data_IF_938970127444
#
_entry.id   IF_938970127444
#
_cell.length_a   1.000
_cell.length_b   1.000
_cell.length_c   1.000
_cell.angle_alpha   90.00
_cell.angle_beta   90.00
_cell.angle_gamma   90.00
#
_symmetry.space_group_name_H-M   'P 1'
#
loop_
_entity.id
_entity.type
_entity.pdbx_description
1 polymer ?
#
# COMPACT_ATOMS: atom_id res chain seq x y z
N UNK A 1 14.39 37.61 -2.57
CA UNK A 1 13.57 37.56 -4.08
C UNK A 1 14.60 37.81 -5.41
N UNK A 2 16.18 38.42 -5.19
CA UNK A 2 16.36 38.67 -6.12
C UNK A 2 17.89 37.31 -6.74
N UNK A 3 17.38 37.46 -7.84
CA UNK A 3 18.68 36.23 -8.61
C UNK A 3 17.96 35.26 -9.27
N UNK A 4 16.30 34.77 -9.77
CA UNK A 4 16.38 33.65 -9.80
C UNK A 4 15.87 33.59 -11.51
N UNK A 5 16.99 33.05 -12.31
CA UNK A 5 17.08 33.17 -13.70
C UNK A 5 16.51 32.14 -14.36
N UNK A 6 15.36 32.66 -14.44
CA UNK A 6 14.37 31.71 -15.57
C UNK A 6 15.04 31.02 -16.79
N UNK A 7 15.63 29.97 -16.73
CA UNK A 7 16.03 29.35 -18.05
C UNK A 7 15.51 28.16 -17.71
N UNK A 8 15.01 27.07 -19.11
CA UNK A 8 14.60 26.14 -19.30
C UNK A 8 15.93 25.07 -19.86
N UNK A 9 16.43 24.23 -18.70
CA UNK A 9 17.32 23.56 -19.46
C UNK A 9 17.32 22.11 -20.01
N UNK A 10 16.82 21.69 -21.35
CA UNK A 10 16.36 20.75 -22.35
C UNK A 10 16.98 19.67 -21.61
N UNK A 11 18.28 19.51 -20.87
CA UNK A 11 19.14 18.88 -20.43
C UNK A 11 18.72 17.79 -19.02
N UNK A 12 18.82 19.26 -18.23
CA UNK A 12 17.79 18.49 -16.88
C UNK A 12 16.46 18.05 -16.95
N UNK A 13 15.55 19.01 -17.48
CA UNK A 13 14.58 18.53 -17.86
C UNK A 13 14.64 17.04 -18.13
N UNK A 14 15.19 16.26 -18.98
CA UNK A 14 15.30 15.30 -19.74
C UNK A 14 15.30 13.77 -18.66
N UNK A 15 16.75 14.68 -17.72
CA UNK A 15 17.00 13.68 -16.80
C UNK A 15 15.93 13.53 -15.70
N UNK A 16 15.65 14.41 -15.14
CA UNK A 16 14.35 14.58 -14.76
C UNK A 16 13.27 13.92 -14.65
N UNK A 17 12.72 13.94 -16.23
CA UNK A 17 11.86 12.71 -16.06
C UNK A 17 12.12 11.72 -16.65
N UNK A 18 13.84 11.30 -17.07
CA UNK A 18 13.81 9.96 -16.67
C UNK A 18 14.11 9.50 -15.65
N UNK A 19 14.32 9.95 -14.19
CA UNK A 19 14.28 9.79 -13.24
C UNK A 19 12.87 9.62 -12.84
N UNK A 20 11.65 11.16 -13.36
CA UNK A 20 10.62 10.66 -12.50
C UNK A 20 9.59 9.75 -13.10
N UNK A 21 9.63 9.32 -14.86
CA UNK A 21 9.17 8.26 -14.89
C UNK A 21 8.80 7.13 -14.37
N UNK A 22 9.78 6.25 -13.98
CA UNK A 22 9.59 4.80 -13.16
C UNK A 22 8.82 5.59 -12.12
N UNK A 23 9.26 6.67 -11.43
CA UNK A 23 8.55 6.88 -10.10
C UNK A 23 6.67 6.84 -10.18
N UNK A 24 6.51 7.76 -11.10
CA UNK A 24 4.77 7.18 -11.87
C UNK A 24 4.53 6.32 -11.93
N UNK A 25 5.13 5.14 -12.66
CA UNK A 25 4.79 4.13 -12.96
C UNK A 25 4.52 2.87 -11.81
N UNK A 26 5.70 3.17 -10.77
CA UNK A 26 5.36 2.99 -9.40
C UNK A 26 4.42 3.36 -8.48
N UNK A 27 4.03 4.98 -8.43
CA UNK A 27 3.26 5.39 -7.64
C UNK A 27 1.77 4.85 -8.85
N UNK A 28 1.13 5.03 -9.87
CA UNK A 28 -0.16 4.01 -10.77
C UNK A 28 0.23 2.95 -10.16
N UNK A 29 1.06 2.05 -10.00
CA UNK A 29 0.78 0.56 -9.53
C UNK A 29 0.45 0.56 -8.21
N UNK A 30 0.53 1.39 -7.70
CA UNK A 30 0.84 1.41 -5.95
C UNK A 30 -0.76 1.74 -5.96
N UNK A 31 -1.46 2.63 -6.30
CA UNK A 31 -2.51 3.34 -6.78
C UNK A 31 -3.86 2.20 -7.07
N UNK A 32 -3.35 1.43 -8.29
CA UNK A 32 -3.90 0.20 -8.92
C UNK A 32 -4.11 -0.85 -8.03
N UNK A 33 -3.25 -0.94 -7.22
CA UNK A 33 -3.14 -2.00 -5.90
C UNK A 33 -4.14 -1.94 -4.86
N UNK A 34 -4.32 -0.88 -4.39
CA UNK A 34 -5.53 -1.00 -3.48
C UNK A 34 -6.89 -0.86 -4.14
N UNK A 35 -7.13 -0.12 -5.33
CA UNK A 35 -8.58 -0.29 -6.26
C UNK A 35 -8.95 -0.96 -7.22
N UNK A 36 -7.90 -2.43 -7.37
CA UNK A 36 -7.79 -3.12 -8.42
C UNK A 36 -9.39 -4.26 -7.74
N UNK A 37 -9.16 -4.23 -6.42
CA UNK A 37 -10.17 -5.41 -6.07
C UNK A 37 -11.59 -4.62 -6.52
N UNK A 38 -11.36 -3.45 -5.55
CA UNK A 38 -13.09 -2.90 -6.08
C UNK A 38 -13.55 -3.04 -7.17
N UNK A 39 -12.50 -2.56 -8.17
CA UNK A 39 -13.20 -2.08 -9.94
C UNK A 39 -13.37 -3.12 -10.29
N UNK A 40 -12.25 -4.48 -10.25
CA UNK A 40 -12.49 -5.96 -10.80
C UNK A 40 -13.74 -7.04 -10.56
N UNK A 41 -14.02 -6.67 -8.69
CA UNK A 41 -14.90 -7.31 -8.54
C UNK A 41 -16.45 -7.22 -8.98
N UNK A 42 -17.17 -6.51 -9.68
CA UNK A 42 -18.18 -6.42 -9.89
C UNK A 42 -18.22 -7.16 -11.37
N UNK A 43 -16.88 -6.97 -11.86
CA UNK A 43 -17.34 -7.67 -13.33
C UNK A 43 -16.87 -9.30 -13.00
N UNK A 44 -16.37 -9.75 -12.29
CA UNK A 44 -15.77 -10.94 -11.62
C UNK A 44 -16.80 -11.98 -11.68
N UNK A 45 -17.34 -11.31 -10.49
CA UNK A 45 -17.90 -11.91 -9.47
C UNK A 45 -19.35 -12.99 -10.15
N UNK A 46 -19.35 -13.91 -9.70
CA UNK A 46 -20.52 -14.94 -10.03
C UNK A 46 -21.75 -14.55 -9.59
N UNK A 47 -22.45 -13.61 -10.07
CA UNK A 47 -23.97 -13.33 -9.28
C UNK A 47 -24.43 -12.32 -9.79
N UNK A 48 -25.45 -11.78 -8.81
CA UNK A 48 -26.21 -11.09 -9.30
C UNK A 48 -25.89 -9.77 -8.86
N UNK A 49 -25.58 -8.43 -9.89
CA UNK A 49 -25.38 -7.27 -9.59
C UNK A 49 -25.74 -6.29 -8.15
N UNK A 50 -26.56 -7.05 -7.74
CA UNK A 50 -26.97 -6.62 -6.48
C UNK A 50 -26.17 -7.24 -5.01
N UNK A 51 -26.10 -8.59 -5.17
CA UNK A 51 -25.20 -9.24 -4.54
C UNK A 51 -23.31 -9.12 -4.79
N UNK A 52 -23.33 -8.61 -5.37
CA UNK A 52 -21.92 -8.18 -6.29
C UNK A 52 -21.91 -6.66 -4.93
N UNK A 53 -22.63 -6.08 -4.97
CA UNK A 53 -22.55 -4.11 -4.48
C UNK A 53 -22.47 -4.75 -2.88
N UNK A 54 -23.32 -5.75 -2.28
CA UNK A 54 -23.25 -5.97 -0.79
C UNK A 54 -22.13 -6.50 -0.43
N UNK A 55 -21.59 -7.44 -1.15
CA UNK A 55 -20.22 -8.44 -0.70
C UNK A 55 -19.61 -6.91 -0.88
N UNK A 56 -19.34 -6.21 -1.96
CA UNK A 56 -18.12 -5.10 -2.14
C UNK A 56 -18.86 -4.22 -1.35
N UNK A 57 -19.69 -3.66 -0.76
CA UNK A 57 -19.84 -2.99 0.29
C UNK A 57 -19.48 -3.82 1.85
N UNK A 58 -18.91 -4.99 2.25
CA UNK A 58 -18.87 -5.93 3.52
C UNK A 58 -17.51 -5.47 2.88
N UNK A 59 -16.49 -5.74 2.14
CA UNK A 59 -15.67 -5.19 2.04
C UNK A 59 -14.85 -4.21 2.32
N UNK A 60 -15.77 -3.50 2.06
CA UNK A 60 -14.97 -2.06 2.40
C UNK A 60 -15.80 -1.49 3.52
N UNK A 61 -16.60 -1.79 4.11
CA UNK A 61 -16.64 -1.39 5.64
C UNK A 61 -15.19 -1.94 6.35
N UNK A 62 -15.02 -3.32 6.11
CA UNK A 62 -13.77 -3.67 6.48
C UNK A 62 -12.51 -3.33 6.39
N UNK A 63 -12.03 -2.61 5.39
CA UNK A 63 -11.06 -1.40 4.62
C UNK A 63 -11.25 -0.61 6.08
N UNK A 64 -12.36 -0.07 6.00
CA UNK A 64 -12.49 1.18 7.07
C UNK A 64 -11.53 0.94 8.09
N UNK A 65 -11.56 -0.53 8.46
CA UNK A 65 -11.54 -0.82 10.31
C UNK A 65 -9.67 -0.50 9.73
N UNK A 66 -9.20 -1.52 8.59
CA UNK A 66 -7.91 -1.78 8.47
C UNK A 66 -7.34 -0.03 7.82
N UNK A 67 -7.80 0.82 7.95
CA UNK A 67 -7.54 2.13 7.31
C UNK A 67 -6.73 3.05 8.79
N UNK A 68 -7.04 2.56 9.81
CA UNK A 68 -5.68 2.63 10.88
C UNK A 68 -4.16 2.02 10.78
N UNK A 69 -4.28 0.92 10.02
CA UNK A 69 -2.67 0.52 10.34
C UNK A 69 -2.89 1.41 8.30
N UNK A 70 -2.90 1.96 7.66
CA UNK A 70 -3.10 3.15 6.21
C UNK A 70 -2.46 3.98 7.04
N UNK A 71 -3.17 4.90 7.48
CA UNK A 71 -2.62 5.94 8.45
C UNK A 71 -1.69 6.06 8.95
N UNK A 72 -1.52 4.92 10.25
CA UNK A 72 -0.14 4.73 10.66
C UNK A 72 1.34 4.98 9.71
N UNK A 73 0.92 4.04 8.89
CA UNK A 73 2.03 3.66 7.86
C UNK A 73 2.14 4.75 6.92
N UNK A 74 1.22 5.57 6.91
CA UNK A 74 1.57 7.19 6.11
C UNK A 74 2.04 8.16 7.02
N UNK A 75 1.97 7.96 8.24
CA UNK A 75 2.34 9.17 9.08
C UNK A 75 3.65 8.78 9.26
N UNK A 76 4.39 7.23 9.43
CA UNK A 76 5.48 7.00 9.31
C UNK A 76 6.40 7.93 7.84
N UNK A 77 5.26 7.12 6.70
CA UNK A 77 6.20 7.49 5.90
C UNK A 77 6.94 9.41 5.47
N UNK A 78 6.05 9.55 5.64
CA UNK A 78 5.80 11.19 5.42
C UNK A 78 7.02 12.04 6.87
N UNK A 79 7.33 10.96 7.65
CA UNK A 79 8.13 11.28 8.77
C UNK A 79 9.65 11.03 8.37
N UNK A 80 9.54 9.33 7.61
CA UNK A 80 10.51 9.43 7.72
C UNK A 80 11.29 9.08 6.18
N UNK A 81 10.90 9.64 5.17
CA UNK A 81 11.27 10.10 3.71
C UNK A 81 11.92 11.16 3.61
N UNK A 82 11.97 12.40 4.39
CA UNK A 82 12.87 14.03 4.36
C UNK A 82 14.11 13.20 5.59
N UNK A 83 13.68 11.94 6.42
CA UNK A 83 15.15 11.99 7.05
C UNK A 83 16.27 10.92 6.28
N UNK A 84 15.50 9.91 5.32
CA UNK A 84 16.47 9.66 4.58
C UNK A 84 17.33 9.88 3.75
N UNK A 85 16.40 10.97 2.76
CA UNK A 85 17.16 11.74 2.58
C UNK A 85 18.05 12.88 2.57
N UNK A 86 17.48 13.47 4.00
CA UNK A 86 18.78 14.23 4.23
C UNK A 86 20.09 13.46 5.03
N UNK A 87 19.76 12.13 5.74
CA UNK A 87 21.50 11.70 6.05
C UNK A 87 21.70 10.35 4.61
N UNK A 88 21.21 10.46 3.03
CA UNK A 88 21.99 9.89 2.08
C UNK A 88 23.37 10.12 2.14
N UNK A 89 23.81 10.55 2.66
CA UNK A 89 25.53 10.90 2.71
C UNK A 89 26.35 10.53 3.33
N UNK A 90 25.72 9.94 4.54
CA UNK A 90 26.51 9.68 6.23
C UNK A 90 26.97 8.53 5.55
N UNK A 91 28.24 8.13 6.08
CA UNK A 91 28.40 6.34 5.86
C UNK A 91 27.99 5.67 6.73
N UNK A 92 26.95 6.04 8.19
CA UNK A 92 26.69 5.07 8.44
C UNK A 92 25.02 4.91 8.80
N UNK A 93 24.57 5.33 7.14
CA UNK A 93 22.98 4.88 6.93
C UNK A 93 22.50 4.06 7.15
N UNK A 94 23.39 2.96 6.94
CA UNK A 94 22.36 1.67 6.62
C UNK A 94 21.92 1.12 8.18
N UNK A 95 22.74 1.27 9.19
CA UNK A 95 22.04 0.76 10.54
C UNK A 95 21.31 1.62 10.73
N UNK A 96 21.14 3.16 10.69
CA UNK A 96 19.93 3.93 11.07
C UNK A 96 18.86 3.41 10.46
N UNK A 97 19.05 2.75 8.68
CA UNK A 97 17.47 2.41 8.26
C UNK A 97 17.19 1.37 8.81
N UNK A 98 18.32 0.34 9.33
CA UNK A 98 18.00 -1.11 9.85
C UNK A 98 17.17 -0.75 10.93
N UNK A 99 17.80 0.44 12.16
CA UNK A 99 17.06 0.13 12.78
C UNK A 99 15.76 0.89 12.73
N UNK A 100 15.27 2.19 12.08
CA UNK A 100 14.14 2.92 11.78
C UNK A 100 12.98 1.46 11.61
N UNK A 101 13.68 0.72 10.35
CA UNK A 101 12.72 -0.22 9.77
C UNK A 101 12.04 -1.47 10.94
N UNK A 102 13.01 -1.64 12.39
CA UNK A 102 12.76 -2.37 12.85
C UNK A 102 11.97 -1.87 13.87
N UNK A 103 11.76 -0.53 14.33
CA UNK A 103 11.15 0.19 14.88
C UNK A 103 9.70 0.78 14.28
N UNK A 104 10.04 0.63 12.99
CA UNK A 104 8.09 0.61 12.05
C UNK A 104 7.68 -0.56 12.46
N UNK A 105 8.34 -2.06 12.15
CA UNK A 105 8.11 -3.35 12.25
C UNK A 105 7.20 -3.65 13.63
N UNK A 106 7.96 -3.12 14.94
CA UNK A 106 7.69 -3.63 15.93
C UNK A 106 6.29 -2.80 16.55
N UNK A 107 6.47 -1.09 16.55
CA UNK A 107 4.95 -0.03 16.35
C UNK A 107 3.75 -0.75 15.74
N UNK A 108 3.92 -0.59 14.60
CA UNK A 108 2.84 -1.37 13.77
C UNK A 108 2.13 -3.07 13.46
N UNK A 109 3.28 -3.76 13.97
CA UNK A 109 2.73 -4.99 15.17
C UNK A 109 1.89 -4.82 16.48
N UNK A 110 2.50 -4.12 17.09
CA UNK A 110 1.51 -3.61 18.35
C UNK A 110 0.03 -3.22 18.14
N UNK A 111 0.55 -1.92 17.09
CA UNK A 111 -1.09 -1.40 16.46
C UNK A 111 -1.89 -2.56 16.09
N UNK A 112 -1.36 -3.65 15.39
CA UNK A 112 -2.01 -4.57 14.91
C UNK A 112 -2.78 -5.67 15.89
N UNK A 113 -1.97 -5.60 17.06
CA UNK A 113 -2.63 -6.78 18.00
C UNK A 113 -3.67 -5.57 19.31
N UNK A 114 -3.08 -4.31 19.31
CA UNK A 114 -3.96 -3.54 19.67
C UNK A 114 -5.21 -3.26 18.75
N UNK A 115 -5.69 -3.33 17.58
CA UNK A 115 -6.78 -3.17 17.04
C UNK A 115 -7.26 -4.73 17.04
N UNK A 116 -6.48 -5.90 17.16
CA UNK A 116 -7.25 -7.08 16.77
C UNK A 116 -7.79 -7.53 18.66
N UNK A 117 -7.11 -7.12 19.74
CA UNK A 117 -7.73 -7.36 20.89
C UNK A 117 -8.81 -6.52 21.32
N UNK A 118 -8.97 -5.15 20.71
CA UNK A 118 -10.10 -4.45 20.80
C UNK A 118 -11.15 -4.68 19.45
N UNK A 119 -11.18 -5.52 18.88
CA UNK A 119 -12.31 -5.95 17.49
C UNK A 119 -13.88 -6.47 18.06
N UNK A 120 -13.73 -6.70 19.17
CA UNK A 120 -15.38 -6.91 20.36
C UNK A 120 -15.65 -5.64 20.24
N UNK A 121 -14.75 -4.38 20.61
CA UNK A 121 -15.49 -3.22 20.72
C UNK A 121 -15.75 -2.50 19.01
N UNK A 122 -14.96 -2.94 18.46
CA UNK A 122 -14.72 -1.97 16.91
C UNK A 122 -16.19 -2.41 16.06
N UNK A 123 -16.58 -4.25 16.28
CA UNK A 123 -17.06 -4.57 15.34
C UNK A 123 -18.68 -3.68 16.06
N UNK A 124 -19.12 -3.31 17.08
CA UNK A 124 -20.49 -2.39 17.77
C UNK A 124 -20.58 -1.53 16.42
N UNK A 125 -19.19 -0.43 16.11
CA UNK A 125 -18.88 0.37 15.65
C UNK A 125 -19.84 0.11 14.13
N UNK A 126 -19.68 -1.05 13.51
CA UNK A 126 -19.62 -1.18 12.62
C UNK A 126 -20.95 -1.91 12.57
N UNK A 127 -22.22 -1.43 11.54
CA UNK A 127 -23.17 -2.43 11.49
C UNK A 127 -23.24 -3.75 11.62
N UNK A 128 -24.76 -3.98 11.77
CA UNK A 128 -24.71 -5.92 12.11
C UNK A 128 -24.59 -6.36 10.65
N UNK A 129 -25.02 -5.73 9.93
CA UNK A 129 -24.79 -6.51 8.46
C UNK A 129 -22.99 -6.71 7.99
N UNK A 130 -22.16 -5.69 8.37
CA UNK A 130 -21.55 -6.21 7.78
C UNK A 130 -20.18 -6.95 8.45
N UNK A 131 -21.05 -7.57 9.70
CA UNK A 131 -19.84 -8.54 10.84
C UNK A 131 -19.55 -9.76 10.55
N UNK A 132 -19.94 -10.49 9.42
CA UNK A 132 -19.46 -11.67 8.65
C UNK A 132 -18.18 -11.03 7.87
N UNK A 133 -18.21 -9.83 7.32
CA UNK A 133 -16.52 -9.51 7.17
C UNK A 133 -15.70 -9.45 7.69
N UNK A 134 -15.96 -9.17 8.83
CA UNK A 134 -14.53 -8.68 10.19
C UNK A 134 -13.24 -9.48 10.26
N UNK A 135 -13.67 -10.76 9.73
CA UNK A 135 -12.58 -11.87 9.56
C UNK A 135 -11.52 -11.55 8.44
N UNK A 136 -11.75 -10.90 7.64
CA UNK A 136 -10.54 -10.58 6.85
C UNK A 136 -9.94 -8.91 6.94
N UNK A 137 -10.54 -8.89 8.21
CA UNK A 137 -9.81 -7.58 8.79
C UNK A 137 -8.03 -7.67 9.07
N UNK A 138 -7.87 -9.07 9.93
CA UNK A 138 -6.64 -9.12 10.23
C UNK A 138 -5.60 -9.12 8.90
N UNK A 139 -6.35 -9.85 7.61
CA UNK A 139 -5.74 -10.24 6.20
C UNK A 139 -5.24 -8.93 6.31
N UNK A 140 -6.04 -8.15 5.64
CA UNK A 140 -6.03 -6.40 4.99
C UNK A 140 -4.99 -6.00 6.17
N UNK A 141 -5.41 -6.08 7.63
CA UNK A 141 -4.42 -4.96 8.26
C UNK A 141 -2.82 -5.85 7.82
N UNK A 142 -2.48 -7.07 7.74
CA UNK A 142 -1.14 -7.48 7.64
C UNK A 142 -1.00 -7.14 5.90
N UNK A 143 -1.79 -7.29 5.15
CA UNK A 143 -1.19 -6.54 4.22
C UNK A 143 -0.38 -5.09 4.06
N UNK A 144 -1.34 -3.95 4.61
CA UNK A 144 -0.83 -2.99 5.46
C UNK A 144 0.40 -3.00 5.70
N UNK A 145 0.77 -3.82 6.33
CA UNK A 145 2.61 -4.14 7.37
C UNK A 145 3.27 -4.06 5.82
N UNK A 146 2.63 -5.60 5.60
CA UNK A 146 3.83 -5.79 4.60
C UNK A 146 4.03 -4.38 3.25
N UNK A 147 3.03 -3.68 2.79
CA UNK A 147 3.13 -2.77 2.40
C UNK A 147 4.02 -1.34 2.77
N UNK A 148 4.18 -1.61 3.63
CA UNK A 148 4.97 -0.55 4.63
C UNK A 148 6.15 -0.93 4.82
N UNK A 149 6.50 -2.62 4.76
CA UNK A 149 7.86 -2.90 4.93
C UNK A 149 8.68 -2.95 3.11
N UNK A 150 7.61 -3.58 2.23
CA UNK A 150 8.32 -2.70 0.61
C UNK A 150 8.13 -1.65 0.83
N UNK A 151 7.60 -0.62 1.34
CA UNK A 151 7.89 0.88 1.08
C UNK A 151 9.42 0.91 1.79
N UNK A 152 9.87 0.71 3.14
CA UNK A 152 11.29 0.97 3.19
C UNK A 152 11.87 0.38 2.58
N UNK A 153 12.10 -0.24 2.19
CA UNK A 153 12.75 -1.42 1.25
C UNK A 153 13.04 -0.68 0.18
N UNK A 154 12.02 0.36 -0.88
CA UNK A 154 12.40 0.58 -1.90
C UNK A 154 13.31 1.84 -2.08
N UNK A 155 13.66 2.67 -0.53
CA UNK A 155 14.86 3.25 -0.28
C UNK A 155 15.81 3.23 -1.05
N UNK A 156 16.22 1.67 -1.15
CA UNK A 156 17.27 1.36 -1.71
C UNK A 156 17.61 1.64 -3.39
N UNK A 157 16.95 1.25 -3.92
CA UNK A 157 16.88 1.45 -5.30
C UNK A 157 16.50 3.07 -5.45
N UNK A 158 15.60 3.87 -4.58
CA UNK A 158 15.71 5.54 -4.78
C UNK A 158 16.90 6.29 -4.50
N UNK A 159 17.64 5.68 -3.35
CA UNK A 159 18.83 6.37 -3.15
C UNK A 159 19.95 5.84 -4.14
N UNK A 160 19.93 4.56 -4.52
CA UNK A 160 21.00 4.42 -5.66
C UNK A 160 20.37 4.85 -6.81
N UNK A 161 19.40 5.78 -7.67
CA UNK A 161 19.58 6.21 -9.08
C UNK A 161 18.53 4.82 -9.63
N UNK A 162 18.45 3.62 -9.25
CA UNK A 162 17.80 3.10 -9.57
C UNK A 162 16.59 2.18 -9.58
N UNK A 163 15.74 3.66 -10.39
CA UNK A 163 14.44 3.73 -9.86
C UNK A 163 13.38 2.41 -10.61
N UNK A 164 14.09 2.24 -11.72
CA UNK A 164 13.45 1.04 -12.98
C UNK A 164 13.48 -0.26 -12.39
N UNK A 165 13.68 -0.56 -10.77
CA UNK A 165 13.56 -1.57 -10.39
C UNK A 165 11.86 -1.66 -9.39
N UNK A 166 11.86 -0.51 -9.18
CA UNK A 166 10.69 -0.03 -8.26
C UNK A 166 9.62 -0.21 -9.66
N UNK A 167 9.50 0.00 -10.85
CA UNK A 167 8.67 0.09 -11.21
C UNK A 167 8.53 -1.42 -12.21
N UNK A 168 9.88 -2.27 -11.94
CA UNK A 168 9.60 -3.78 -12.03
C UNK A 168 9.23 -4.51 -11.14
N UNK A 169 9.00 -4.49 -10.09
CA UNK A 169 8.67 -5.13 -8.60
C UNK A 169 7.37 -4.83 -8.32
N UNK A 170 6.48 -3.51 -8.85
CA UNK A 170 5.16 -2.67 -8.42
C UNK A 170 4.60 -3.28 -9.73
N UNK A 171 5.10 -3.75 -10.93
CA UNK A 171 4.96 -3.81 -12.19
C UNK A 171 3.90 -5.32 -12.36
N UNK A 172 4.88 -6.01 -11.33
CA UNK A 172 4.84 -7.53 -11.26
C UNK A 172 3.78 -7.58 -10.61
N UNK A 173 3.73 -7.23 -8.74
CA UNK A 173 2.83 -6.88 -8.10
C UNK A 173 1.65 -6.52 -8.53
N UNK A 174 1.59 -5.54 -9.38
CA UNK A 174 0.11 -5.11 -10.12
C UNK A 174 -0.81 -6.77 -11.22
N UNK A 175 0.66 -6.84 -11.72
CA UNK A 175 0.38 -8.77 -12.55
C UNK A 175 -0.52 -9.24 -11.66
N UNK A 176 0.12 -9.70 -10.58
CA UNK A 176 -0.44 -10.91 -9.66
C UNK A 176 -0.81 -10.75 -9.09
N UNK A 177 -1.64 -9.18 -8.78
CA UNK A 177 -2.73 -9.01 -7.99
C UNK A 177 -3.68 -9.17 -9.14
N UNK A 178 -4.38 -8.34 -9.34
CA UNK A 178 -4.70 -8.45 -10.94
C UNK A 178 -5.43 -9.95 -11.34
N UNK A 179 -4.26 -11.12 -11.77
CA UNK A 179 -4.41 -12.52 -11.75
C UNK A 179 -4.94 -12.62 -10.70
N UNK A 180 -4.98 -12.59 -9.33
CA UNK A 180 -5.08 -13.31 -8.28
C UNK A 180 -6.80 -12.76 -8.13
N UNK A 181 -7.08 -11.42 -8.40
CA UNK A 181 -8.72 -11.40 -7.81
C UNK A 181 -9.35 -12.25 -9.39
N UNK A 182 -8.73 -12.49 -10.50
CA UNK A 182 -9.78 -12.59 -11.88
C UNK A 182 -10.25 -13.74 -11.36
N UNK A 183 -8.85 -14.60 -11.02
CA UNK A 183 -9.01 -16.27 -10.41
C UNK A 183 -9.83 -16.70 -9.27
N UNK A 184 -9.72 -15.68 -8.38
CA UNK A 184 -10.58 -16.36 -7.20
C UNK A 184 -11.29 -15.66 -6.66
N UNK A 185 -11.94 -14.45 -7.28
CA UNK A 185 -13.22 -14.00 -6.92
C UNK A 185 -14.71 -14.62 -7.38
N UNK A 186 -14.18 -15.90 -8.15
CA UNK A 186 -15.41 -16.28 -8.69
C UNK A 186 -15.76 -17.51 -7.55
N UNK A 187 -14.74 -17.55 -6.70
CA UNK A 187 -14.50 -18.73 -6.05
C UNK A 187 -15.05 -18.05 -4.17
N UNK A 188 -13.69 -17.09 -4.06
CA UNK A 188 -13.89 -16.62 -3.02
C UNK A 188 -14.48 -15.51 -2.12
N UNK A 189 -15.24 -14.73 -3.74
CA UNK A 189 -16.07 -13.70 -3.38
C UNK A 189 -14.45 -12.51 -2.68
N UNK A 190 -15.55 -11.93 -1.57
CA UNK A 190 -14.70 -10.85 -1.15
C UNK A 190 -13.11 -11.30 -0.38
N UNK A 191 -13.14 -12.22 0.31
CA UNK A 191 -11.74 -12.81 0.56
C UNK A 191 -10.53 -13.11 -0.38
N UNK A 192 -11.18 -13.18 -1.69
CA UNK A 192 -9.87 -13.41 -2.51
C UNK A 192 -9.36 -11.69 -3.10
N UNK A 193 -10.02 -10.68 -2.66
CA UNK A 193 -9.54 -9.38 -2.43
C UNK A 193 -8.49 -9.21 -1.25
N UNK A 194 -9.07 -9.84 -0.24
CA UNK A 194 -7.97 -9.88 1.04
C UNK A 194 -7.03 -9.79 0.84
N UNK A 195 -6.96 -11.81 0.16
CA UNK A 195 -5.49 -11.86 -0.57
C UNK A 195 -4.57 -11.54 -1.43
N UNK A 196 -5.66 -11.40 -2.36
CA UNK A 196 -4.84 -10.54 -3.49
C UNK A 196 -4.28 -9.55 -2.79
N UNK A 197 -4.64 -8.45 -2.12
CA UNK A 197 -3.52 -7.52 -1.25
C UNK A 197 -2.75 -7.71 -0.33
N UNK A 198 -2.54 -9.21 0.04
CA UNK A 198 -2.07 -9.35 0.91
C UNK A 198 -0.43 -9.93 0.19
N UNK A 199 -0.81 -10.68 -1.17
CA UNK A 199 0.48 -10.88 -2.04
C UNK A 199 1.21 -10.24 -2.96
#
# INVERSE_FOLDING_TARGET
LYGIRYSFDKSTCKRMLSYTFPLLIMGLAGQLNQCASQIIFPYVYNGTAEEARTQLGIYGACIKIAMIMVMITQAFRYAYEPFVFGKSKDRDNKDTYAKAMKFYVIFTLLAFLTVMGYMDVLRHVVGRSYWDGLEIVPIVMAAEIMFGIFFNLSFWYKLTDRTIWGAYFSGVGAVVLIAMNILLIPSFSYWACAWAGFV
#
